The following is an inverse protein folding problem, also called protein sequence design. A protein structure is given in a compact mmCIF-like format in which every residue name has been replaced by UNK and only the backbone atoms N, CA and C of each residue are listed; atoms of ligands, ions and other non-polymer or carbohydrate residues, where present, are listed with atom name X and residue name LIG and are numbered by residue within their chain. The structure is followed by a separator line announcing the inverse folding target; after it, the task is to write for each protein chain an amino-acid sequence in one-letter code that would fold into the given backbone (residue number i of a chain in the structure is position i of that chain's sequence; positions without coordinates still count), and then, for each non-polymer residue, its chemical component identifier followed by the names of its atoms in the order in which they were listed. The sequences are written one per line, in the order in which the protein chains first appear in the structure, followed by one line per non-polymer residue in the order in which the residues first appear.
data_IF_665823686691
#
_entry.id   IF_665823686691
#
_cell.length_a   1.000
_cell.length_b   1.000
_cell.length_c   1.000
_cell.angle_alpha   90.00
_cell.angle_beta   90.00
_cell.angle_gamma   90.00
#
_symmetry.space_group_name_H-M   'P 1'
#
loop_
_entity.id
_entity.type
_entity.pdbx_description
1 polymer ?
#
# COMPACT_ATOMS: atom_id res chain seq x y z
N UNK A 1 2.71 12.73 -0.04
CA UNK A 1 2.41 14.13 -0.63
C UNK A 1 1.75 13.89 -1.38
N UNK A 2 1.71 13.70 -2.65
CA UNK A 2 0.82 13.34 -3.29
C UNK A 2 -1.32 13.55 -2.88
N UNK A 3 -1.37 12.30 -2.23
CA UNK A 3 -2.44 12.07 -1.81
C UNK A 3 -2.67 12.90 -1.21
N UNK A 4 -2.19 13.76 0.06
CA UNK A 4 -2.39 15.13 0.70
C UNK A 4 -2.22 16.28 -0.02
N UNK A 5 -1.92 16.18 -0.82
CA UNK A 5 -2.14 17.55 -2.24
C UNK A 5 -3.58 17.48 -2.83
N UNK A 6 -3.90 16.41 -2.55
CA UNK A 6 -5.33 16.25 -3.13
C UNK A 6 -5.12 15.47 -4.43
N UNK A 7 -4.33 15.02 -4.96
CA UNK A 7 -4.24 14.45 -6.38
C UNK A 7 -4.12 12.89 -6.17
N UNK A 8 -4.85 12.17 -7.00
CA UNK A 8 -5.36 10.79 -7.16
C UNK A 8 -4.49 9.85 -8.64
N UNK A 9 -4.07 9.56 -8.78
CA UNK A 9 -3.50 8.49 -9.76
C UNK A 9 -4.20 7.79 -10.83
N UNK A 10 -5.69 7.96 -10.54
CA UNK A 10 -6.79 7.36 -11.59
C UNK A 10 -8.12 8.16 -11.05
N UNK A 11 -8.89 8.17 -11.94
CA UNK A 11 -10.06 9.15 -11.99
C UNK A 11 -11.22 8.52 -11.17
N UNK A 12 -11.40 6.80 -10.79
CA UNK A 12 -12.27 6.49 -9.89
C UNK A 12 -11.39 5.11 -9.68
N UNK A 13 -11.22 4.56 -8.28
CA UNK A 13 -10.44 3.70 -7.40
C UNK A 13 -10.99 2.33 -7.86
N UNK A 14 -12.54 1.84 -8.16
CA UNK A 14 -13.07 0.70 -8.53
C UNK A 14 -13.05 0.43 -10.23
N UNK A 15 -13.49 1.35 -10.58
CA UNK A 15 -13.07 1.10 -12.35
C UNK A 15 -12.56 1.89 -13.16
N UNK A 16 -11.50 2.63 -13.20
CA UNK A 16 -10.42 3.89 -14.07
C UNK A 16 -10.34 3.53 -15.16
N UNK A 17 -10.90 4.37 -16.29
CA UNK A 17 -10.48 4.80 -17.52
C UNK A 17 -8.96 5.19 -17.89
N UNK A 18 -9.05 6.34 -16.59
CA UNK A 18 -8.23 6.92 -16.99
C UNK A 18 -6.86 7.24 -15.87
N UNK A 19 -5.58 7.50 -16.24
CA UNK A 19 -4.32 7.66 -15.19
C UNK A 19 -3.92 8.99 -15.17
N UNK A 20 -3.54 9.32 -13.98
CA UNK A 20 -3.23 10.97 -13.85
C UNK A 20 -2.21 11.12 -13.23
N UNK A 21 -1.05 10.05 -13.38
CA UNK A 21 0.42 10.26 -12.95
C UNK A 21 0.93 11.58 -13.59
N UNK A 22 0.69 12.35 -14.46
CA UNK A 22 1.10 13.74 -15.24
C UNK A 22 0.47 14.51 -14.66
N UNK A 23 -0.58 14.64 -13.93
CA UNK A 23 -1.14 15.64 -13.06
C UNK A 23 0.90 16.96 -11.82
N UNK A 24 0.36 17.94 -12.23
CA UNK A 24 1.66 18.36 -11.83
C UNK A 24 1.90 18.02 -9.91
N UNK A 25 0.72 18.11 -9.06
CA UNK A 25 1.07 17.79 -8.20
C UNK A 25 1.46 16.30 -7.75
N UNK A 26 1.66 15.56 -8.38
CA UNK A 26 2.05 14.22 -8.56
C UNK A 26 3.32 14.22 -8.90
N UNK A 27 3.79 14.57 -10.56
CA UNK A 27 5.10 15.13 -10.22
C UNK A 27 5.94 15.50 -9.61
N UNK A 28 5.26 16.98 -8.65
CA UNK A 28 5.98 17.40 -7.51
C UNK A 28 6.24 17.06 -6.16
N UNK A 29 5.27 15.90 -6.33
CA UNK A 29 5.55 14.83 -5.13
C UNK A 29 6.80 14.67 -5.16
N UNK A 30 7.11 13.82 -6.56
CA UNK A 30 8.22 13.15 -6.58
C UNK A 30 9.40 13.65 -6.43
N UNK A 31 9.63 14.75 -7.37
CA UNK A 31 10.90 16.16 -7.40
C UNK A 31 10.96 16.27 -5.86
N UNK A 32 9.97 16.09 -4.92
CA UNK A 32 9.92 16.81 -3.52
C UNK A 32 10.69 15.51 -2.70
N UNK A 33 10.31 14.17 -3.28
CA UNK A 33 11.33 12.86 -2.47
C UNK A 33 12.55 12.71 -3.35
N UNK A 34 13.05 13.33 -4.16
CA UNK A 34 14.31 13.20 -4.72
C UNK A 34 15.34 14.26 -4.32
N UNK A 35 14.16 15.83 -3.90
CA UNK A 35 14.93 17.00 -2.94
C UNK A 35 15.54 16.71 -1.89
N UNK A 36 14.67 15.69 -0.94
CA UNK A 36 14.61 15.53 0.37
C UNK A 36 16.11 14.06 0.67
N UNK A 37 16.06 13.46 -0.59
CA UNK A 37 17.60 12.60 -0.80
C UNK A 37 18.81 13.34 -1.46
N UNK A 38 18.58 14.05 -2.22
CA UNK A 38 19.84 14.38 -2.99
C UNK A 38 20.22 15.31 -2.38
N UNK A 39 19.37 16.43 -2.28
CA UNK A 39 19.84 17.80 -1.47
C UNK A 39 19.96 18.11 -0.20
N UNK A 40 18.67 17.65 0.42
CA UNK A 40 18.85 17.89 1.88
C UNK A 40 19.22 16.94 2.30
N UNK A 41 19.42 15.95 2.16
CA UNK A 41 20.26 14.58 3.26
C UNK A 41 19.09 13.80 4.25
N UNK A 42 17.57 14.54 4.00
CA UNK A 42 17.23 14.18 4.95
C UNK A 42 16.52 12.44 4.93
N UNK A 43 16.48 11.85 3.80
CA UNK A 43 16.36 11.16 3.36
C UNK A 43 17.47 10.09 2.52
N UNK A 44 17.88 8.72 3.45
CA UNK A 44 18.87 8.12 2.65
C UNK A 44 18.85 8.03 0.66
N UNK A 45 19.61 8.26 -0.01
CA UNK A 45 19.70 8.18 -1.35
C UNK A 45 19.46 6.52 -1.61
N UNK A 46 19.30 6.83 -2.92
CA UNK A 46 19.26 5.14 -3.78
C UNK A 46 19.89 4.09 -3.68
N UNK A 47 21.54 4.89 -3.77
CA UNK A 47 22.84 4.11 -4.05
C UNK A 47 23.33 4.01 -2.72
N UNK A 48 22.93 5.20 -1.17
CA UNK A 48 22.73 4.54 0.03
C UNK A 48 22.10 3.61 0.56
N UNK A 49 21.09 3.42 0.01
CA UNK A 49 19.54 2.36 0.60
C UNK A 49 20.34 1.01 -0.50
N UNK A 50 20.51 0.86 -1.62
CA UNK A 50 21.39 -0.20 -2.11
C UNK A 50 22.69 -0.70 -1.82
N UNK A 51 23.71 0.44 -1.53
CA UNK A 51 25.27 -0.11 -0.63
C UNK A 51 24.91 -0.52 0.59
N UNK A 52 23.96 -0.66 1.24
CA UNK A 52 23.52 -1.20 2.95
C UNK A 52 22.90 -2.28 1.91
N UNK A 53 23.82 -3.90 1.87
CA UNK A 53 23.62 -4.84 1.27
C UNK A 53 22.33 -5.35 2.71
N UNK A 54 21.30 -6.02 2.50
CA UNK A 54 20.69 -6.37 3.30
C UNK A 54 19.85 -5.66 4.63
N UNK A 55 19.63 -4.26 4.80
CA UNK A 55 19.17 -3.55 5.54
C UNK A 55 17.59 -3.39 5.08
N UNK A 56 16.39 -3.61 5.86
CA UNK A 56 15.80 -2.62 5.56
C UNK A 56 15.20 -1.75 6.28
N UNK A 57 14.07 -0.55 6.07
CA UNK A 57 13.83 0.44 6.91
C UNK A 57 13.83 0.21 7.84
N UNK A 58 13.22 -0.75 8.52
CA UNK A 58 12.90 -0.83 9.97
C UNK A 58 14.20 -1.66 10.75
N UNK A 59 15.37 -2.49 9.72
CA UNK A 59 16.64 -2.11 10.32
C UNK A 59 17.02 -1.36 11.01
N UNK A 60 17.11 -0.04 9.91
CA UNK A 60 17.95 1.43 9.66
C UNK A 60 17.52 1.79 11.43
N UNK A 61 15.80 2.10 11.59
CA UNK A 61 15.29 2.65 12.62
C UNK A 61 15.40 1.80 14.22
N UNK A 62 15.91 0.29 13.43
CA UNK A 62 16.12 0.09 14.89
C UNK A 62 17.28 -0.27 15.46
N UNK A 63 18.66 -0.17 14.30
CA UNK A 63 19.71 0.59 14.60
C UNK A 63 20.33 1.83 14.90
N UNK A 64 19.18 2.64 15.02
CA UNK A 64 19.02 3.75 15.28
C UNK A 64 19.70 5.04 14.03
N UNK A 65 19.64 4.54 12.93
CA UNK A 65 20.59 5.00 11.66
C UNK A 65 19.50 6.01 11.21
N UNK A 66 18.35 5.76 11.23
CA UNK A 66 16.84 6.70 10.71
C UNK A 66 16.16 7.15 12.34
N UNK A 67 16.19 8.53 12.14
CA UNK A 67 15.36 8.61 13.55
C UNK A 67 13.66 9.14 13.31
N UNK A 68 13.26 8.83 12.25
CA UNK A 68 11.89 8.38 11.60
C UNK A 68 11.59 7.70 10.38
N UNK A 69 10.68 6.90 10.23
CA UNK A 69 10.84 5.63 9.69
C UNK A 69 8.93 5.43 8.89
N UNK A 70 8.73 5.49 7.87
CA UNK A 70 7.24 5.19 7.14
C UNK A 70 6.85 3.85 7.30
N UNK A 71 6.09 3.52 8.19
CA UNK A 71 5.59 1.78 8.03
C UNK A 71 3.85 1.58 8.09
N UNK A 72 3.72 0.40 8.08
CA UNK A 72 2.95 -0.12 9.00
C UNK A 72 2.88 -0.74 9.97
N UNK A 73 1.57 -1.12 10.68
CA UNK A 73 1.70 -1.22 12.02
C UNK A 73 2.21 -2.87 12.20
N UNK A 74 2.58 -4.08 10.91
CA UNK A 74 2.85 -5.11 11.07
C UNK A 74 4.61 -5.10 11.39
N UNK A 75 5.16 -4.28 11.43
CA UNK A 75 6.62 -3.78 11.80
C UNK A 75 6.29 -3.77 13.47
N UNK A 76 4.93 -3.78 13.87
CA UNK A 76 5.67 -3.34 15.25
C UNK A 76 5.78 -5.08 16.36
N UNK A 77 5.53 -5.77 15.67
CA UNK A 77 6.27 -7.29 16.59
C UNK A 77 7.75 -7.56 16.40
N UNK A 78 8.17 -7.03 15.24
CA UNK A 78 9.87 -6.93 14.75
C UNK A 78 10.33 -6.15 15.63
N UNK A 79 9.90 -5.28 15.77
CA UNK A 79 10.59 -4.03 16.35
C UNK A 79 10.47 -4.12 17.76
N UNK A 80 9.01 -4.71 18.57
CA UNK A 80 9.54 -5.24 19.96
C UNK A 80 9.84 -6.38 20.43
N UNK A 81 10.24 -7.03 19.71
CA UNK A 81 11.19 -8.03 19.89
C UNK A 81 12.56 -7.72 19.88
N UNK A 82 13.25 -6.81 18.86
CA UNK A 82 14.56 -5.65 18.67
C UNK A 82 14.89 -5.17 19.74
N UNK A 83 13.57 -4.45 19.95
CA UNK A 83 13.82 -3.15 21.17
C UNK A 83 13.41 -3.46 22.36
N UNK A 84 13.53 -4.80 23.21
CA UNK A 84 12.76 -5.07 24.65
C UNK A 84 12.73 -3.70 25.61
N UNK A 85 12.29 -3.29 26.07
CA UNK A 85 12.49 -2.27 27.36
C UNK A 85 13.11 -2.85 28.13
N UNK A 86 14.34 -2.06 28.81
CA UNK A 86 15.12 -2.96 29.48
C UNK A 86 16.37 -3.77 28.61
N UNK A 87 16.39 -4.22 27.56
CA UNK A 87 17.52 -4.29 27.06
C UNK A 87 18.56 -2.91 26.48
N UNK A 88 19.81 -3.07 26.38
CA UNK A 88 20.88 -2.61 25.61
C UNK A 88 20.64 -1.54 24.38
N UNK A 89 19.91 -2.62 23.69
CA UNK A 89 19.41 -2.06 22.24
C UNK A 89 18.19 -0.85 22.84
N UNK A 90 17.58 -1.01 23.73
CA UNK A 90 16.31 -0.19 23.85
C UNK A 90 16.08 1.31 23.50
N UNK A 91 15.65 2.06 23.10
CA UNK A 91 15.34 3.41 23.38
C UNK A 91 13.97 3.48 22.89
N UNK A 92 13.59 4.71 23.42
CA UNK A 92 11.97 5.04 23.64
C UNK A 92 11.16 5.41 21.83
N UNK A 93 9.91 4.88 21.66
CA UNK A 93 9.80 4.91 20.42
C UNK A 93 8.38 4.76 20.22
N UNK A 94 8.19 5.51 19.01
CA UNK A 94 6.22 5.35 19.16
C UNK A 94 5.92 5.81 17.55
N UNK A 95 4.69 5.59 17.84
CA UNK A 95 3.83 6.19 16.07
C UNK A 95 3.32 7.82 15.96
N UNK A 96 3.23 8.37 15.33
CA UNK A 96 2.25 9.27 14.92
C UNK A 96 1.78 9.53 14.07
N UNK A 97 0.96 10.46 13.36
CA UNK A 97 0.48 10.52 12.10
C UNK A 97 1.28 11.01 11.18
N UNK A 98 1.21 10.34 10.05
CA UNK A 98 2.47 10.99 8.68
C UNK A 98 1.58 12.42 8.49
N UNK A 99 3.08 13.26 8.11
CA UNK A 99 2.81 14.98 7.95
C UNK A 99 1.86 14.98 6.94
N UNK A 100 1.10 16.37 7.42
CA UNK A 100 0.42 16.86 6.23
C UNK A 100 1.11 17.78 5.12
N UNK A 101 0.30 17.69 4.54
CA UNK A 101 0.61 18.81 3.39
C UNK A 101 -0.26 20.73 3.85
N UNK A 102 0.68 21.36 3.39
CA UNK A 102 -0.02 22.65 3.65
C UNK A 102 -0.59 22.70 2.23
N UNK A 103 -1.59 23.51 2.28
CA UNK A 103 -2.15 23.47 0.91
C UNK A 103 -1.58 24.94 1.05
N UNK A 104 -0.59 25.53 -0.65
CA UNK A 104 -0.46 26.95 -0.34
C UNK A 104 -1.20 27.71 -1.07
N UNK A 105 -3.10 27.59 -1.57
CA UNK A 105 -3.60 28.45 -2.05
C UNK A 105 -4.49 28.51 -0.67
N UNK A 106 -4.77 27.62 0.14
CA UNK A 106 -5.64 27.74 1.55
C UNK A 106 -4.98 27.94 3.05
N UNK A 107 -3.42 27.88 2.54
CA UNK A 107 -2.71 27.74 3.95
C UNK A 107 -3.28 26.49 5.00
N UNK A 108 -4.38 25.52 4.67
CA UNK A 108 -4.50 24.79 5.96
C UNK A 108 -3.81 23.52 5.68
N UNK A 109 -3.57 22.70 6.59
CA UNK A 109 -3.00 21.59 6.67
C UNK A 109 -4.30 20.34 6.02
N UNK A 110 -3.85 19.38 5.14
CA UNK A 110 -4.58 18.17 4.04
C UNK A 110 -3.52 17.49 4.69
N UNK A 111 -4.17 16.12 5.08
CA UNK A 111 -4.15 14.87 5.40
C UNK A 111 -4.23 13.95 4.69
N UNK A 112 -3.90 12.92 3.90
CA UNK A 112 -4.02 12.01 3.12
C UNK A 112 -2.90 10.66 2.83
N UNK A 113 -3.37 9.42 3.40
CA UNK A 113 -2.27 8.35 3.27
C UNK A 113 -3.03 7.36 2.60
N UNK A 114 -2.11 6.68 2.41
CA UNK A 114 -2.59 5.02 1.29
C UNK A 114 -3.14 3.98 2.78
N UNK A 115 -4.22 3.39 2.64
CA UNK A 115 -4.32 2.23 3.55
C UNK A 115 -5.00 1.12 2.63
N UNK A 116 -5.02 -0.08 3.40
CA UNK A 116 -5.32 -1.21 3.20
C UNK A 116 -6.31 -1.72 3.86
N UNK A 117 -6.68 -2.70 3.69
CA UNK A 117 -7.42 -4.01 4.82
C UNK A 117 -7.39 -5.06 4.28
N UNK A 118 -7.64 -5.88 5.55
CA UNK A 118 -7.63 -7.39 4.77
C UNK A 118 -9.43 -7.95 5.35
N UNK A 119 -9.73 -8.65 4.70
CA UNK A 119 -11.32 -9.38 4.71
C UNK A 119 -10.90 -10.76 4.45
N UNK A 120 -12.15 -11.40 4.99
CA UNK A 120 -12.26 -12.86 4.64
C UNK A 120 -13.15 -12.83 3.78
N UNK A 121 -13.17 -13.69 2.60
CA UNK A 121 -14.18 -13.73 1.53
C UNK A 121 -14.84 -15.52 1.59
N UNK A 122 -15.54 -15.87 1.46
CA UNK A 122 -16.52 -17.06 1.24
C UNK A 122 -16.60 -17.54 -0.30
N UNK A 123 -16.07 -18.19 -1.19
CA UNK A 123 -15.85 -19.02 -1.98
C UNK A 123 -17.32 -18.98 -2.33
N UNK A 124 -17.66 -18.83 -3.58
CA UNK A 124 -19.53 -19.16 -4.05
C UNK A 124 -19.28 -20.34 -4.34
N UNK A 125 -18.21 -21.39 -4.86
CA UNK A 125 -18.56 -22.86 -5.26
C UNK A 125 -17.94 -23.60 -3.63
N UNK A 126 -18.20 -23.17 -2.68
CA UNK A 126 -18.28 -23.44 -1.03
C UNK A 126 -19.27 -24.80 -0.90
N UNK A 127 -19.34 -26.11 -0.68
CA UNK A 127 -19.83 -27.13 -0.38
C UNK A 127 -20.55 -26.86 1.01
N UNK A 128 -20.36 -25.99 1.80
CA UNK A 128 -20.72 -25.76 3.45
C UNK A 128 -20.62 -23.63 3.70
N UNK A 129 -21.74 -23.74 3.07
CA UNK A 129 -21.94 -21.97 2.79
C UNK A 129 -22.62 -21.73 4.18
N UNK A 130 -23.13 -22.23 5.01
CA UNK A 130 -23.56 -22.14 6.30
C UNK A 130 -22.05 -22.06 7.11
N UNK A 131 -21.75 -23.73 7.64
CA UNK A 131 -20.22 -23.60 8.24
C UNK A 131 -19.32 -22.25 7.90
N UNK A 132 -19.25 -21.84 6.56
CA UNK A 132 -18.29 -20.69 5.88
C UNK A 132 -18.80 -19.35 6.73
N UNK A 133 -19.91 -19.58 6.49
CA UNK A 133 -20.42 -18.55 7.24
C UNK A 133 -20.23 -17.72 8.78
N UNK A 134 -20.39 -19.25 9.80
CA UNK A 134 -20.18 -19.18 11.06
C UNK A 134 -18.66 -18.90 11.46
N UNK A 135 -17.78 -19.49 10.88
CA UNK A 135 -16.48 -19.10 10.45
C UNK A 135 -15.96 -17.84 10.85
N UNK A 136 -16.52 -17.50 9.57
CA UNK A 136 -16.04 -15.89 8.88
C UNK A 136 -16.51 -14.64 9.99
N UNK A 137 -17.95 -15.11 10.72
CA UNK A 137 -18.50 -14.30 11.90
C UNK A 137 -17.54 -14.47 12.84
N UNK A 138 -17.05 -15.75 13.03
CA UNK A 138 -16.18 -15.64 14.63
C UNK A 138 -14.94 -15.01 14.22
N UNK A 139 -13.92 -15.01 13.17
CA UNK A 139 -13.10 -14.51 12.96
C UNK A 139 -13.01 -13.13 12.99
N UNK A 140 -13.96 -12.47 12.35
CA UNK A 140 -14.31 -11.00 11.80
C UNK A 140 -14.78 -10.46 13.09
N UNK A 141 -15.23 -11.31 13.89
CA UNK A 141 -16.11 -10.98 14.98
C UNK A 141 -15.24 -10.58 16.05
N UNK A 142 -15.58 -10.26 17.33
CA UNK A 142 -14.92 -9.99 18.35
C UNK A 142 -13.63 -10.99 19.02
N UNK A 143 -14.00 -12.16 18.81
CA UNK A 143 -13.30 -12.98 19.45
C UNK A 143 -11.92 -13.22 18.54
N UNK A 144 -12.20 -13.51 16.91
CA UNK A 144 -10.91 -13.75 16.57
C UNK A 144 -10.43 -12.05 15.99
N UNK A 145 -11.11 -10.79 16.79
CA UNK A 145 -10.19 -9.66 16.32
C UNK A 145 -9.67 -9.54 17.66
N UNK A 146 -9.64 -9.67 18.93
CA UNK A 146 -9.19 -9.25 19.82
C UNK A 146 -8.19 -9.84 20.15
N UNK A 147 -7.73 -11.26 19.36
CA UNK A 147 -6.18 -11.62 19.54
C UNK A 147 -5.24 -11.28 18.83
N UNK A 148 -5.24 -10.80 17.56
CA UNK A 148 -4.82 -9.71 17.03
C UNK A 148 -4.55 -8.51 17.37
N UNK A 149 -5.25 -7.81 17.66
CA UNK A 149 -5.48 -6.42 19.15
C UNK A 149 -4.04 -6.79 19.56
N UNK A 150 -4.51 -7.74 20.56
CA UNK A 150 -3.21 -7.49 21.92
C UNK A 150 -1.78 -8.11 21.23
N UNK A 151 -2.14 -8.95 19.93
CA UNK A 151 -0.95 -9.12 19.33
C UNK A 151 -0.28 -7.54 18.80
N UNK A 152 -0.98 -6.54 18.66
CA UNK A 152 -0.08 -5.49 18.34
C UNK A 152 0.08 -5.34 16.61
N UNK A 153 -0.24 -6.70 16.03
CA UNK A 153 -0.37 -7.07 14.61
C UNK A 153 -1.41 -6.27 13.22
N UNK A 154 -2.85 -6.00 13.69
CA UNK A 154 -3.42 -5.36 13.29
C UNK A 154 -4.35 -4.09 13.84
N UNK A 155 -4.72 -3.11 13.63
CA UNK A 155 -5.63 -1.95 13.99
C UNK A 155 -7.22 -3.26 13.73
N UNK A 156 -8.43 -3.53 15.22
CA UNK A 156 -9.22 -4.48 14.57
C UNK A 156 -10.12 -3.25 13.97
N UNK A 157 -10.80 -3.81 12.96
CA UNK A 157 -12.21 -3.36 12.34
C UNK A 157 -13.36 -2.80 12.78
N UNK A 158 -13.47 -3.42 14.27
CA UNK A 158 -14.53 -3.35 15.36
C UNK A 158 -14.11 -2.17 16.21
N UNK A 159 -14.74 -0.95 15.78
CA UNK A 159 -14.19 0.45 16.79
C UNK A 159 -14.26 0.79 18.14
N UNK A 160 -14.94 -0.43 18.76
CA UNK A 160 -14.71 -0.78 20.16
C UNK A 160 -13.70 -1.51 20.69
N UNK A 161 -12.95 -2.35 20.16
CA UNK A 161 -12.09 -3.10 20.54
C UNK A 161 -10.99 -2.09 19.93
N UNK A 162 -10.86 -1.19 18.78
CA UNK A 162 -10.09 -0.46 18.55
C UNK A 162 -9.70 0.98 19.50
N UNK A 163 -10.57 1.11 20.02
CA UNK A 163 -10.56 2.10 21.32
C UNK A 163 -10.57 1.37 22.52
N UNK A 164 -10.49 0.15 22.64
CA UNK A 164 -10.45 -0.59 23.69
C UNK A 164 -8.96 -0.85 24.32
N UNK A 165 -9.09 -1.58 25.52
CA UNK A 165 -7.33 -2.28 26.31
C UNK A 165 -6.96 -2.95 25.52
N UNK A 166 -7.38 -3.81 24.72
CA UNK A 166 -7.27 -4.67 23.93
C UNK A 166 -6.10 -4.27 22.60
N UNK A 167 -6.21 -2.88 22.47
CA UNK A 167 -5.58 -2.13 21.35
C UNK A 167 -4.71 -1.70 21.76
N UNK A 168 -4.90 -0.25 22.33
CA UNK A 168 -4.86 0.32 22.96
C UNK A 168 -4.08 0.59 24.85
N UNK A 169 -2.78 0.88 24.60
CA UNK A 169 -1.92 0.23 25.77
C UNK A 169 -1.92 1.13 26.85
N UNK A 170 -2.02 0.61 28.27
CA UNK A 170 -2.37 1.39 29.20
C UNK A 170 -1.21 0.96 30.65
N UNK A 171 -1.60 1.34 31.56
CA UNK A 171 -0.86 1.25 32.86
C UNK A 171 -0.62 -0.62 33.50
N UNK A 172 -2.21 -0.91 33.15
CA UNK A 172 -1.88 -2.45 33.24
C UNK A 172 -1.21 -3.34 32.09
N UNK A 173 -0.97 -2.98 30.77
CA UNK A 173 -0.31 -3.41 30.00
C UNK A 173 0.57 -4.06 29.64
N UNK A 174 0.80 -5.09 29.63
CA UNK A 174 2.72 -5.88 30.07
C UNK A 174 3.88 -4.76 29.27
N UNK A 175 4.88 -4.61 29.97
CA UNK A 175 5.66 -3.69 29.39
C UNK A 175 6.16 -3.76 28.11
N UNK A 176 6.92 -4.71 27.73
CA UNK A 176 7.04 -5.28 26.10
C UNK A 176 5.88 -5.25 25.14
N UNK A 177 4.69 -4.95 25.30
CA UNK A 177 3.46 -4.70 24.33
C UNK A 177 3.34 -2.80 24.90
N UNK A 178 3.89 -2.47 25.62
CA UNK A 178 3.30 -1.15 26.07
C UNK A 178 3.37 0.24 24.66
N UNK A 179 4.71 -0.61 24.02
CA UNK A 179 5.36 0.19 22.92
C UNK A 179 4.60 -0.11 21.26
N UNK A 180 3.88 0.44 20.24
CA UNK A 180 4.19 2.25 20.42
C UNK A 180 2.68 2.42 21.48
N UNK A 181 3.29 3.30 22.06
CA UNK A 181 1.97 3.98 22.93
C UNK A 181 0.96 5.08 22.20
N UNK A 182 0.97 5.77 21.84
CA UNK A 182 0.14 6.73 20.67
C UNK A 182 -0.27 5.15 19.73
N UNK A 183 -0.78 4.44 20.04
CA UNK A 183 -1.93 3.30 19.26
C UNK A 183 -2.72 3.84 18.55
N UNK A 184 -4.06 5.21 19.47
CA UNK A 184 -4.40 5.54 19.15
C UNK A 184 -4.42 6.65 17.96
N UNK A 185 -3.25 6.94 17.51
CA UNK A 185 -3.03 7.43 16.35
C UNK A 185 -3.40 6.75 15.04
N UNK A 186 -3.94 5.14 14.90
CA UNK A 186 -4.28 4.23 13.88
C UNK A 186 -5.21 4.90 13.75
N UNK A 187 -6.21 4.73 14.72
CA UNK A 187 -7.74 5.48 14.49
C UNK A 187 -7.89 6.88 14.25
N UNK A 188 -7.33 7.63 14.59
CA UNK A 188 -6.94 9.68 14.11
C UNK A 188 -6.87 9.06 13.05
N UNK A 189 -5.72 8.42 12.42
CA UNK A 189 -5.79 8.32 11.11
C UNK A 189 -6.78 7.89 9.79
N UNK A 190 -7.88 7.17 10.35
CA UNK A 190 -8.95 6.38 9.71
C UNK A 190 -9.38 7.79 8.94
N UNK A 191 -9.88 8.99 8.93
CA UNK A 191 -10.48 10.23 8.51
C UNK A 191 -9.47 10.83 6.98
N UNK A 192 -8.35 10.06 6.96
CA UNK A 192 -7.45 10.50 6.18
C UNK A 192 -6.84 9.39 5.30
N UNK A 193 -7.58 8.28 5.56
CA UNK A 193 -7.06 6.86 4.70
C UNK A 193 -7.88 7.34 2.89
N UNK A 194 -6.79 6.94 1.89
CA UNK A 194 -7.47 6.74 0.71
C UNK A 194 -7.20 5.60 0.03
N UNK A 195 -8.17 4.53 0.05
CA UNK A 195 -7.97 3.68 -0.66
C UNK A 195 -7.09 3.55 -2.16
N UNK A 196 -6.09 2.34 -2.33
CA UNK A 196 -5.67 2.88 -3.68
C UNK A 196 -6.65 2.14 -4.54
N UNK A 197 -6.17 2.21 -5.58
CA UNK A 197 -7.38 1.79 -7.38
C UNK A 197 -7.07 0.20 -6.66
N UNK A 198 -8.65 -0.24 -6.88
CA UNK A 198 -9.17 -1.40 -6.52
C UNK A 198 -8.74 -2.39 -7.49
N UNK A 199 -9.40 -1.96 -8.89
CA UNK A 199 -9.22 -2.65 -10.31
C UNK A 199 -8.32 -3.33 -10.49
N UNK A 200 -8.68 -4.85 -11.24
CA UNK A 200 -7.42 -5.94 -11.03
C UNK A 200 -6.56 -5.68 -12.35
N UNK A 201 -6.60 -4.95 -13.25
CA UNK A 201 -5.62 -4.15 -13.53
C UNK A 201 -5.00 -2.92 -12.89
N UNK A 202 -5.45 -2.75 -11.87
CA UNK A 202 -3.88 -1.68 -11.01
C UNK A 202 -2.65 -2.10 -11.55
N UNK A 203 -2.39 -3.46 -10.69
CA UNK A 203 -1.07 -3.97 -10.08
C UNK A 203 -0.57 -3.72 -11.49
N UNK A 204 -0.85 -4.28 -13.12
CA UNK A 204 -0.15 -4.19 -14.19
C UNK A 204 0.13 -2.95 -14.93
N UNK A 205 -0.98 -1.97 -14.71
CA UNK A 205 -1.04 -0.70 -15.55
C UNK A 205 -0.06 0.60 -14.29
N UNK A 206 -0.51 0.34 -13.00
CA UNK A 206 0.40 0.76 -12.43
C UNK A 206 2.26 0.34 -12.01
N UNK A 207 2.51 -0.82 -12.30
CA UNK A 207 3.67 -1.10 -12.33
C UNK A 207 4.54 -0.84 -13.74
N UNK A 208 3.90 -0.31 -14.65
CA UNK A 208 4.27 0.12 -16.17
C UNK A 208 4.94 2.04 -15.36
N UNK A 209 4.03 2.63 -14.63
CA UNK A 209 4.60 3.57 -14.83
C UNK A 209 5.93 3.95 -13.32
N UNK A 210 5.43 2.94 -12.54
CA UNK A 210 6.10 2.77 -11.27
C UNK A 210 7.68 2.13 -11.55
N UNK A 211 7.54 1.43 -12.55
CA UNK A 211 9.14 1.04 -13.71
C UNK A 211 9.68 2.32 -13.64
N UNK A 212 9.31 3.41 -13.88
CA UNK A 212 10.18 4.42 -14.51
C UNK A 212 10.53 5.27 -13.12
N UNK A 213 10.43 4.98 -11.55
CA UNK A 213 10.49 5.34 -10.42
C UNK A 213 11.85 6.00 -10.34
N UNK A 214 12.60 4.26 -10.41
CA UNK A 214 13.77 4.60 -10.76
C UNK A 214 15.10 5.88 -11.17
N UNK A 215 14.43 5.98 -11.96
CA UNK A 215 15.53 7.04 -13.14
C UNK A 215 15.22 8.47 -12.49
N UNK A 216 14.14 8.47 -11.77
CA UNK A 216 13.94 9.76 -10.86
C UNK A 216 14.98 9.73 -9.78
N UNK A 217 14.79 8.81 -8.84
CA UNK A 217 15.61 8.77 -7.54
C UNK A 217 16.93 8.89 -7.62
N UNK A 218 17.58 8.16 -8.48
CA UNK A 218 19.31 8.57 -8.71
C UNK A 218 19.47 9.31 -9.79
N UNK A 219 18.18 10.53 -10.44
CA UNK A 219 18.38 11.47 -10.93
C UNK A 219 18.54 11.50 -12.43
N UNK A 220 18.40 10.44 -12.87
CA UNK A 220 19.13 10.23 -14.37
C UNK A 220 17.56 10.46 -15.17
N UNK A 221 16.44 11.03 -14.71
CA UNK A 221 15.65 11.79 -15.59
C UNK A 221 14.63 12.40 -14.30
N UNK A 222 13.91 13.72 -14.88
CA UNK A 222 13.41 14.57 -14.24
C UNK A 222 11.58 13.66 -13.91
N UNK A 223 11.13 14.01 -12.91
CA UNK A 223 9.92 13.43 -12.58
C UNK A 223 8.88 13.41 -13.49
N UNK A 224 8.92 14.84 -14.14
CA UNK A 224 7.73 15.23 -15.36
C UNK A 224 8.53 13.82 -16.29
N UNK A 225 9.33 13.96 -16.98
CA UNK A 225 9.41 13.10 -17.80
C UNK A 225 9.59 11.26 -17.88
N UNK A 226 10.29 10.99 -16.41
CA UNK A 226 9.57 9.53 -16.08
C UNK A 226 8.21 9.44 -15.93
N UNK A 227 6.65 10.32 -15.23
CA UNK A 227 5.99 9.86 -15.46
C UNK A 227 5.44 10.14 -16.13
N UNK A 228 5.05 11.21 -17.02
CA UNK A 228 4.95 11.29 -18.06
C UNK A 228 5.09 9.75 -18.94
N UNK A 229 5.98 9.30 -19.66
CA UNK A 229 6.59 8.12 -20.46
C UNK A 229 5.85 6.81 -19.83
N UNK A 230 5.79 7.00 -18.56
CA UNK A 230 5.40 5.74 -17.87
C UNK A 230 3.38 6.06 -17.92
N UNK A 231 3.15 7.28 -17.90
CA UNK A 231 1.75 7.30 -18.05
C UNK A 231 1.39 6.71 -19.19
N UNK A 232 2.34 7.29 -20.35
CA UNK A 232 2.03 7.20 -21.88
C UNK A 232 1.93 5.66 -21.62
N UNK A 233 2.78 4.58 -21.99
CA UNK A 233 2.65 3.73 -21.57
C UNK A 233 1.65 2.88 -20.98
N UNK A 234 1.55 3.36 -20.09
CA UNK A 234 0.65 2.61 -18.99
C UNK A 234 -1.06 3.30 -19.34
N UNK A 235 -0.99 3.95 -20.16
CA UNK A 235 -2.48 4.34 -20.72
C UNK A 235 -2.75 3.26 -22.03
N UNK A 236 -1.62 3.38 -22.95
CA UNK A 236 -1.48 2.73 -23.76
C UNK A 236 -2.15 0.82 -23.55
N UNK A 237 -1.87 0.62 -22.40
CA UNK A 237 -2.09 -0.59 -21.89
C UNK A 237 -3.53 -0.90 -21.03
N UNK A 238 -3.81 0.35 -20.40
CA UNK A 238 -5.06 0.04 -20.50
C UNK A 238 -6.17 0.03 -21.46
N UNK A 239 -6.17 0.87 -22.53
CA UNK A 239 -6.87 0.70 -23.35
C UNK A 239 -6.79 -0.12 -24.11
N UNK A 240 -6.17 -1.28 -23.65
CA UNK A 240 -5.91 -2.17 -24.48
C UNK A 240 -6.88 -3.68 -24.05
N UNK A 241 -6.28 -3.14 -22.06
CA UNK A 241 -7.38 -4.06 -21.45
C UNK A 241 -8.66 -4.02 -21.63
N UNK A 242 -9.05 -2.49 -21.60
CA UNK A 242 -10.57 -2.20 -21.14
C UNK A 242 -11.27 -2.26 -23.28
N UNK A 243 -10.85 -2.95 -23.88
CA UNK A 243 -11.13 -3.15 -25.34
C UNK A 243 -11.06 -4.76 -25.40
N UNK A 244 -9.81 -5.73 -24.46
CA UNK A 244 -10.35 -6.99 -24.49
C UNK A 244 -11.48 -7.68 -23.30
N UNK A 245 -11.63 -6.71 -22.21
CA UNK A 245 -12.82 -6.60 -21.26
C UNK A 245 -14.16 -6.57 -22.14
N UNK A 246 -14.26 -5.67 -23.31
CA UNK A 246 -15.57 -5.55 -24.26
C UNK A 246 -15.67 -6.82 -25.29
N UNK A 247 -14.86 -7.57 -25.24
CA UNK A 247 -14.91 -8.77 -26.46
C UNK A 247 -15.87 -9.59 -26.23
N UNK A 248 -16.67 -10.04 -26.91
CA UNK A 248 -17.51 -11.75 -26.52
C UNK A 248 -16.51 -12.53 -26.00
N UNK A 249 -17.09 -13.25 -25.03
CA UNK A 249 -16.33 -14.45 -24.85
C UNK A 249 -16.27 -15.29 -25.53
N UNK A 250 -14.61 -16.27 -25.80
CA UNK A 250 -14.16 -16.61 -26.90
C UNK A 250 -15.25 -17.91 -27.13
N UNK A 251 -15.94 -17.59 -28.31
CA UNK A 251 -16.96 -19.20 -28.87
C UNK A 251 -15.82 -20.33 -29.20
N UNK A 252 -15.62 -21.11 -27.90
CA UNK A 252 -14.97 -22.51 -27.93
C UNK A 252 -15.43 -23.55 -29.40
N UNK A 253 -16.89 -23.66 -30.15
CA UNK A 253 -17.48 -24.32 -30.98
C UNK A 253 -16.63 -23.55 -31.96
N UNK A 254 -16.89 -22.09 -32.26
CA UNK A 254 -16.28 -21.74 -33.03
C UNK A 254 -14.66 -22.15 -33.60
N UNK A 255 -14.21 -21.84 -32.11
CA UNK A 255 -12.43 -22.35 -32.16
C UNK A 255 -12.31 -23.40 -32.58
N UNK A 256 -13.37 -23.99 -32.04
CA UNK A 256 -12.63 -25.80 -32.01
C UNK A 256 -13.00 -26.09 -33.61
N UNK A 257 -13.82 -25.56 -34.05
CA UNK A 257 -14.20 -26.00 -35.57
C UNK A 257 -13.27 -25.63 -36.71
N UNK A 258 -12.78 -24.24 -36.60
CA UNK A 258 -11.07 -23.42 -37.16
C UNK A 258 -10.22 -24.62 -36.99
N UNK A 259 -9.75 -24.64 -35.28
CA UNK A 259 -8.99 -25.28 -35.23
C UNK A 259 -8.78 -26.40 -35.93
N UNK A 260 -9.48 -27.48 -35.78
CA UNK A 260 -9.23 -29.00 -36.42
C UNK A 260 -9.19 -29.03 -38.44
N UNK A 261 -10.07 -27.82 -38.19
CA UNK A 261 -9.67 -27.32 -40.34
C UNK A 261 -8.45 -27.06 -40.37
N UNK A 262 -7.63 -25.69 -39.28
CA UNK A 262 -6.36 -25.42 -39.80
C UNK A 262 -5.12 -26.75 -39.39
N UNK A 263 -5.15 -27.78 -38.43
CA UNK A 263 -4.91 -29.13 -38.03
C UNK A 263 -4.88 -29.88 -39.68
N UNK A 264 -6.05 -29.75 -39.97
CA UNK A 264 -6.32 -30.69 -41.31
C UNK A 264 -5.82 -30.35 -42.34
N UNK A 265 -5.84 -29.32 -42.44
CA UNK A 265 -4.88 -28.56 -43.75
C UNK A 265 -2.92 -28.13 -43.47
N UNK A 266 -3.20 -28.38 -42.43
CA UNK A 266 -1.30 -28.58 -42.14
C UNK A 266 -0.66 -30.00 -42.07
N UNK A 267 -1.76 -30.72 -41.86
CA UNK A 267 -1.93 -32.50 -42.41
C UNK A 267 -1.47 -33.10 -43.27
N UNK A 268 -2.39 -32.03 -44.44
CA UNK A 268 -2.76 -32.47 -46.21
C UNK A 268 -1.23 -31.22 -46.95
N UNK A 269 -0.19 -30.74 -45.87
CA UNK A 269 0.63 -29.86 -46.86
C UNK A 269 1.42 -31.02 -46.82
#
# INVERSE_FOLDING_TARGET
VALSSGARYVDNPESFDKLNFTDPRVIRAFDWVTELANEKRWLPSQSELTSVVQSTAVDLFISQRVAMYQCGIWDVPRIRQALKPGSEKFFEWDITLAPGHIDPATGKVVRAAPSGGSGYAILNSTPHPEEAWKLVQWMSGEPGMKAMAKAGLAQPAIKSLAMGPDWIPGPDTPIEQRYPANRIATDQAVPYVVLPPTADYWGEVSGLVFSKAESIYSGSATAEQALTEGNRIATARLETILKEDQLPAFNWNIGGVVGLALFAAALAW
#
